data_IF_298027965964
#
_entry.id   IF_298027965964
#
_cell.length_a   1.000
_cell.length_b   1.000
_cell.length_c   1.000
_cell.angle_alpha   90.00
_cell.angle_beta   90.00
_cell.angle_gamma   90.00
#
_symmetry.space_group_name_H-M   'P 1'
#
loop_
_entity.id
_entity.type
_entity.pdbx_description
1 polymer ?
#
# COMPACT_ATOMS: atom_id res chain seq x y z
N UNK A 1 -3.29 -10.36 19.77
CA UNK A 1 -4.03 -9.21 19.03
C UNK A 1 -3.09 -9.28 17.70
N UNK A 2 -4.18 -9.79 16.69
CA UNK A 2 -3.62 -9.75 15.28
C UNK A 2 -3.47 -8.16 15.03
N UNK A 3 -2.29 -7.93 14.62
CA UNK A 3 -1.56 -6.40 14.45
C UNK A 3 -1.95 -6.21 12.83
N UNK A 4 -2.41 -5.55 12.17
CA UNK A 4 -2.97 -5.05 11.01
C UNK A 4 -1.63 -5.37 10.00
N UNK A 5 -2.30 -5.43 8.77
CA UNK A 5 -1.52 -5.82 7.50
C UNK A 5 -0.08 -4.37 7.69
N UNK A 6 -0.79 -3.27 7.30
CA UNK A 6 0.09 -2.06 7.82
C UNK A 6 1.33 -1.75 9.01
N UNK A 7 0.62 -2.45 9.99
CA UNK A 7 1.06 -2.74 11.60
C UNK A 7 2.99 -3.16 10.86
N UNK A 8 2.19 -4.34 10.29
CA UNK A 8 3.17 -5.33 9.70
C UNK A 8 4.11 -5.19 9.23
N UNK A 9 3.98 -4.71 8.30
CA UNK A 9 5.05 -3.86 6.70
C UNK A 9 5.62 -2.69 7.71
N UNK A 10 4.69 -1.86 8.48
CA UNK A 10 5.49 -0.88 9.04
C UNK A 10 6.64 -1.42 9.96
N UNK A 11 6.45 -2.15 10.76
CA UNK A 11 7.28 -2.74 11.96
C UNK A 11 8.02 -3.57 10.85
N UNK A 12 8.53 -4.08 9.94
CA UNK A 12 9.41 -4.62 9.15
C UNK A 12 10.18 -3.83 8.35
N UNK A 13 9.60 -3.18 7.69
CA UNK A 13 10.46 -1.84 6.90
C UNK A 13 11.06 -0.92 7.85
N UNK A 14 10.86 -1.19 9.06
CA UNK A 14 12.20 -0.36 9.98
C UNK A 14 12.78 -1.57 10.72
N UNK A 15 12.68 -2.39 10.94
CA UNK A 15 13.86 -3.55 11.63
C UNK A 15 13.84 -4.66 11.04
N UNK A 16 13.79 -4.76 9.76
CA UNK A 16 14.46 -5.95 8.56
C UNK A 16 14.90 -4.95 7.78
N UNK A 17 16.70 -5.11 7.52
CA UNK A 17 16.90 -4.34 6.03
C UNK A 17 16.40 -4.95 4.76
N UNK A 18 16.78 -6.23 5.02
CA UNK A 18 16.26 -6.45 3.73
C UNK A 18 14.93 -6.74 3.23
N UNK A 19 13.83 -6.78 4.08
CA UNK A 19 12.14 -6.51 3.86
C UNK A 19 12.03 -4.83 3.37
N UNK A 20 12.89 -4.09 3.95
CA UNK A 20 13.04 -2.89 3.65
C UNK A 20 13.66 -2.33 2.47
N UNK A 21 14.79 -3.25 1.76
CA UNK A 21 14.69 -3.32 0.48
C UNK A 21 13.74 -3.83 -0.39
N UNK A 22 13.66 -5.12 -0.38
CA UNK A 22 12.20 -5.84 -0.77
C UNK A 22 11.55 -4.94 -1.41
N UNK A 23 10.56 -4.44 -0.34
CA UNK A 23 9.23 -3.85 -0.23
C UNK A 23 9.33 -2.34 -0.91
N UNK A 24 10.29 -2.01 -0.95
CA UNK A 24 10.31 -0.64 -1.70
C UNK A 24 11.01 -1.08 -3.74
N UNK A 25 11.65 -2.52 -3.61
CA UNK A 25 12.05 -2.53 -4.95
C UNK A 25 11.15 -3.82 -5.77
N UNK A 26 10.60 -4.82 -4.95
CA UNK A 26 9.64 -6.12 -5.61
C UNK A 26 8.36 -6.12 -4.35
N UNK A 27 7.55 -5.46 -4.20
CA UNK A 27 6.57 -5.42 -2.95
C UNK A 27 5.51 -6.53 -3.30
N UNK A 28 5.20 -7.19 -4.77
CA UNK A 28 4.92 -8.44 -4.82
C UNK A 28 5.42 -9.64 -4.34
N UNK A 29 6.53 -9.86 -4.15
CA UNK A 29 7.64 -10.51 -3.28
C UNK A 29 7.25 -10.05 -2.29
N UNK A 30 7.47 -9.59 -1.70
CA UNK A 30 8.47 -8.87 -0.16
C UNK A 30 6.66 -8.93 0.34
N UNK A 31 5.78 -8.64 0.34
CA UNK A 31 4.12 -8.79 0.35
C UNK A 31 3.57 -10.72 0.48
N UNK A 32 3.93 -11.03 -0.59
CA UNK A 32 4.14 -12.64 -0.35
C UNK A 32 4.65 -13.56 1.19
N UNK A 33 6.18 -12.55 1.30
CA UNK A 33 6.56 -13.40 2.17
C UNK A 33 5.72 -13.27 3.63
N UNK A 34 4.97 -12.14 3.96
CA UNK A 34 3.84 -12.09 4.99
C UNK A 34 2.57 -12.88 5.08
N UNK A 35 2.23 -13.54 3.76
CA UNK A 35 0.65 -13.96 3.21
C UNK A 35 0.19 -13.26 2.84
N UNK A 36 0.72 -12.04 2.16
CA UNK A 36 -0.45 -11.41 1.50
C UNK A 36 -0.32 -11.98 -0.24
N UNK A 37 -1.56 -11.57 -0.71
CA UNK A 37 -1.92 -12.01 -2.02
C UNK A 37 -2.18 -10.35 -2.44
N UNK A 38 -1.21 -10.39 -3.55
CA UNK A 38 -1.35 -8.96 -4.67
C UNK A 38 -2.06 -9.53 -5.95
N UNK A 39 -3.23 -9.29 -6.56
CA UNK A 39 -3.47 -8.74 -7.54
C UNK A 39 -2.77 -8.84 -8.82
N UNK A 40 -2.67 -10.09 -9.47
CA UNK A 40 -1.45 -9.37 -10.68
C UNK A 40 -1.45 -8.48 -11.53
N UNK A 41 -2.79 -7.70 -11.69
CA UNK A 41 -3.16 -6.65 -11.89
C UNK A 41 -2.81 -5.07 -11.30
N UNK A 42 -2.48 -5.53 -10.09
CA UNK A 42 -2.04 -4.02 -9.51
C UNK A 42 -0.77 -3.99 -9.06
N UNK A 43 -0.18 -2.84 -9.40
CA UNK A 43 1.28 -2.06 -9.27
C UNK A 43 1.00 -1.55 -7.86
N UNK A 44 2.34 -1.97 -7.26
CA UNK A 44 2.35 -1.71 -6.35
C UNK A 44 3.92 -0.26 -6.14
N UNK A 45 3.34 0.50 -5.24
CA UNK A 45 4.80 2.00 -5.09
C UNK A 45 4.48 1.49 -3.50
N UNK A 46 5.78 1.13 -2.57
CA UNK A 46 5.66 1.43 -1.40
C UNK A 46 6.91 2.14 -1.49
N UNK A 47 7.10 3.09 -0.16
CA UNK A 47 7.82 3.93 0.35
C UNK A 47 8.06 3.55 1.84
N UNK A 48 9.07 3.80 1.96
CA UNK A 48 9.39 4.62 3.50
C UNK A 48 9.18 5.64 4.20
N UNK A 49 8.59 6.07 4.56
CA UNK A 49 8.55 7.78 4.92
C UNK A 49 9.71 8.14 5.79
N UNK A 50 10.38 8.88 4.92
CA UNK A 50 11.86 9.28 5.83
C UNK A 50 12.08 10.81 6.57
N UNK A 51 12.45 11.31 7.67
CA UNK A 51 12.70 12.48 7.73
C UNK A 51 13.08 13.54 6.80
N UNK A 52 13.92 13.31 6.13
CA UNK A 52 14.63 14.02 5.45
C UNK A 52 14.18 14.53 3.55
N UNK A 53 12.44 13.46 3.60
CA UNK A 53 12.54 13.21 1.98
C UNK A 53 11.45 13.82 2.30
N UNK A 54 11.03 14.38 1.03
CA UNK A 54 9.39 14.73 0.71
C UNK A 54 9.11 14.47 -0.33
N UNK A 55 7.33 13.44 0.13
CA UNK A 55 6.82 13.01 -1.01
C UNK A 55 5.64 13.55 -2.05
N UNK A 56 5.87 13.78 -2.90
CA UNK A 56 4.81 14.15 -3.77
C UNK A 56 4.73 13.47 -4.72
N UNK A 57 2.57 13.02 -4.51
CA UNK A 57 2.35 11.84 -5.55
C UNK A 57 1.55 12.58 -6.73
N UNK A 58 1.94 12.89 -7.93
CA UNK A 58 1.01 13.65 -8.82
C UNK A 58 0.21 12.80 -9.51
N UNK A 59 -1.82 13.49 -9.23
CA UNK A 59 -2.78 12.67 -9.61
C UNK A 59 -2.52 12.61 -11.37
N UNK A 60 -3.22 11.28 -11.64
CA UNK A 60 -3.34 11.32 -12.94
C UNK A 60 -3.92 13.35 -13.78
N UNK A 61 -3.20 13.88 -14.91
CA UNK A 61 -3.91 14.93 -15.39
C UNK A 61 -5.10 13.97 -16.89
N UNK A 62 -5.57 14.96 -17.11
CA UNK A 62 -6.73 14.76 -18.38
C UNK A 62 -6.74 16.20 -18.71
N UNK A 63 -7.09 16.78 -20.25
CA UNK A 63 -7.08 17.48 -20.43
C UNK A 63 -8.89 17.27 -20.74
N UNK A 64 -9.11 16.52 -20.16
CA UNK A 64 -11.13 16.11 -20.57
C UNK A 64 -11.14 16.25 -18.94
N UNK A 65 -11.74 17.46 -18.39
CA UNK A 65 -12.05 17.02 -16.48
C UNK A 65 -12.87 16.14 -16.27
N UNK A 66 -14.00 15.49 -16.84
CA UNK A 66 -14.88 14.66 -16.94
C UNK A 66 -13.98 13.03 -17.12
N UNK A 67 -12.79 12.86 -17.30
CA UNK A 67 -11.93 11.87 -17.45
C UNK A 67 -11.10 11.61 -16.52
N UNK A 68 -10.77 13.08 -15.73
CA UNK A 68 -10.08 13.39 -14.67
C UNK A 68 -10.71 12.33 -13.64
N UNK A 69 -12.17 12.99 -13.72
CA UNK A 69 -12.81 12.59 -12.42
C UNK A 69 -13.33 11.45 -12.74
N UNK A 70 -12.87 10.62 -13.37
CA UNK A 70 -12.91 8.75 -13.31
C UNK A 70 -11.88 8.11 -12.78
N UNK A 71 -11.04 8.67 -12.56
CA UNK A 71 -9.52 8.34 -11.72
C UNK A 71 -9.41 9.51 -10.32
N UNK A 72 -10.54 9.44 -9.97
CA UNK A 72 -10.36 9.81 -8.55
C UNK A 72 -9.41 9.23 -7.50
N UNK A 73 -8.93 9.72 -7.28
CA UNK A 73 -7.54 9.01 -6.29
C UNK A 73 -8.35 9.47 -4.76
N UNK A 74 -8.49 7.95 -4.64
CA UNK A 74 -8.79 7.77 -2.95
C UNK A 74 -7.54 7.88 -2.26
N UNK A 75 -7.19 8.22 -1.17
CA UNK A 75 -6.31 8.94 0.06
C UNK A 75 -7.01 7.89 1.19
N UNK A 76 -6.81 6.57 1.21
CA UNK A 76 -7.72 5.63 2.16
C UNK A 76 -6.45 5.84 3.69
N UNK A 77 -6.88 6.91 4.23
CA UNK A 77 -6.63 7.44 5.79
C UNK A 77 -7.13 6.76 6.70
N UNK A 78 -7.74 5.16 6.87
CA UNK A 78 -8.65 4.14 7.86
C UNK A 78 -7.62 3.91 8.58
N UNK A 79 -7.39 4.34 9.88
CA UNK A 79 -7.54 4.05 11.28
C UNK A 79 -6.87 3.52 11.28
N UNK A 80 -5.60 3.05 11.01
CA UNK A 80 -4.70 2.31 11.59
C UNK A 80 -3.30 2.89 11.84
N UNK A 81 -3.15 3.39 13.31
CA UNK A 81 -2.34 4.01 13.90
C UNK A 81 -1.50 4.98 13.92
N UNK A 82 -1.68 6.00 12.44
CA UNK A 82 -0.95 7.32 12.42
C UNK A 82 0.12 6.72 11.44
N UNK A 83 0.12 5.57 11.27
CA UNK A 83 1.40 4.89 10.75
C UNK A 83 1.58 4.74 9.04
N UNK A 84 0.91 5.10 8.19
CA UNK A 84 0.74 5.04 6.76
C UNK A 84 -0.36 5.69 5.69
N UNK A 85 -0.30 6.37 4.75
CA UNK A 85 -1.10 6.27 3.85
C UNK A 85 -1.05 5.55 2.81
N UNK A 86 -2.25 5.52 2.09
CA UNK A 86 -2.66 4.55 0.81
C UNK A 86 -2.98 5.59 -0.16
N UNK A 87 -2.69 5.60 -1.07
CA UNK A 87 -3.02 7.02 -2.30
C UNK A 87 -3.09 5.76 -3.28
N UNK A 88 -4.41 5.55 -3.71
CA UNK A 88 -5.12 4.57 -4.90
C UNK A 88 -6.31 5.65 -5.55
N UNK A 89 -6.45 4.80 -7.04
CA UNK A 89 -7.43 4.95 -7.81
C UNK A 89 -8.58 4.12 -6.96
N UNK A 90 -9.85 4.89 -6.77
CA UNK A 90 -11.49 4.23 -6.27
C UNK A 90 -11.32 2.43 -6.84
N UNK A 91 -11.15 2.33 -7.94
CA UNK A 91 -11.70 1.03 -8.51
C UNK A 91 -10.42 -0.12 -7.56
N UNK A 92 -9.13 0.43 -7.30
CA UNK A 92 -8.12 -0.84 -6.60
C UNK A 92 -8.64 -0.74 -5.32
N UNK A 93 -9.68 0.04 -4.52
CA UNK A 93 -10.16 0.07 -2.99
C UNK A 93 -10.82 -1.46 -3.00
N UNK A 94 -11.34 -2.42 -3.52
CA UNK A 94 -11.37 -3.45 -3.65
C UNK A 94 -10.54 -4.56 -3.66
N UNK A 95 -9.28 -4.58 -3.87
CA UNK A 95 -8.52 -5.04 -4.15
C UNK A 95 -7.04 -4.85 -2.76
N UNK A 96 -7.20 -3.24 -2.69
CA UNK A 96 -6.47 -3.15 -1.04
C UNK A 96 -7.12 -4.35 0.47
N UNK A 97 -8.81 -4.05 0.03
CA UNK A 97 -9.38 -4.65 0.93
C UNK A 97 -9.38 -6.63 1.00
N UNK A 98 -9.18 -7.10 0.02
CA UNK A 98 -8.76 -8.29 -0.42
C UNK A 98 -7.01 -8.61 -0.06
N UNK A 99 -6.39 -7.88 -0.03
CA UNK A 99 -5.05 -8.01 -0.03
C UNK A 99 -4.93 -8.00 2.28
N UNK A 100 -5.35 -7.01 2.67
CA UNK A 100 -5.95 -7.10 4.27
C UNK A 100 -6.58 -7.94 4.47
N UNK A 101 -7.46 -8.86 4.05
CA UNK A 101 -7.86 -10.23 3.94
C UNK A 101 -7.15 -11.42 3.87
N UNK A 102 -6.58 -11.24 3.12
CA UNK A 102 -5.68 -12.41 2.85
C UNK A 102 -4.50 -12.88 4.19
N UNK A 103 -3.83 -10.96 4.33
CA UNK A 103 -3.05 -11.13 5.47
C UNK A 103 -3.74 -11.93 6.95
N UNK A 104 -5.02 -11.29 7.23
CA UNK A 104 -5.78 -11.98 8.52
C UNK A 104 -6.06 -13.32 8.30
N UNK A 105 -6.34 -13.98 6.76
CA UNK A 105 -6.65 -15.28 6.55
C UNK A 105 -5.68 -16.24 6.72
N UNK A 106 -3.98 -15.76 6.30
CA UNK A 106 -2.76 -16.30 6.61
C UNK A 106 -1.91 -16.12 7.45
N UNK A 107 -2.71 -15.07 8.69
CA UNK A 107 -2.00 -14.95 10.38
C UNK A 107 -3.41 -15.14 10.89
N UNK A 108 -3.99 -16.26 11.74
CA UNK A 108 -5.06 -16.14 12.36
C UNK A 108 -4.25 -16.18 13.87
#
# INVERSE_FOLDING_TARGET
>A
MNSSLERKITELAWRNPLFAEMIETDPHRALAQIGVEVPENVNLDIRRQRRDTLYYVIPPYSEEPEKADTVINQMDLWQSAELFVWIMPQKLKVQLLAMRQSYRRNNP
#
